data_IF_145539573728
#
_entry.id   IF_145539573728
#
_cell.length_a   1.000
_cell.length_b   1.000
_cell.length_c   1.000
_cell.angle_alpha   90.00
_cell.angle_beta   90.00
_cell.angle_gamma   90.00
#
_symmetry.space_group_name_H-M   'P 1'
#
loop_
_entity.id
_entity.type
_entity.pdbx_description
1 polymer ?
#
# COMPACT_ATOMS: atom_id res chain seq x y z
N UNK A 1 27.84 12.69 -17.15
CA UNK A 1 26.81 11.94 -16.63
C UNK A 1 26.04 11.67 -18.10
N UNK A 2 25.89 9.96 -17.83
CA UNK A 2 25.08 9.31 -19.37
C UNK A 2 23.87 8.68 -18.70
N UNK A 3 22.75 9.23 -19.54
CA UNK A 3 21.55 8.17 -19.61
C UNK A 3 21.78 6.63 -20.23
N UNK A 4 20.46 6.27 -19.76
CA UNK A 4 20.34 5.10 -20.64
C UNK A 4 18.75 5.28 -21.37
N UNK A 5 19.11 5.59 -22.99
CA UNK A 5 18.07 6.12 -23.51
C UNK A 5 16.70 4.88 -23.26
N UNK A 6 17.28 3.73 -23.42
CA UNK A 6 16.08 2.31 -22.65
C UNK A 6 15.18 2.46 -21.53
N UNK A 7 15.62 3.36 -20.35
CA UNK A 7 14.98 3.42 -19.44
C UNK A 7 14.49 5.00 -19.23
N UNK A 8 14.89 5.91 -20.20
CA UNK A 8 14.55 7.34 -19.91
C UNK A 8 12.67 7.57 -20.79
N UNK A 9 12.02 7.96 -20.04
CA UNK A 9 11.03 8.71 -20.71
C UNK A 9 11.07 9.71 -20.70
N UNK A 10 10.08 10.69 -21.50
CA UNK A 10 10.31 12.01 -21.44
C UNK A 10 8.46 12.57 -22.44
N UNK A 11 8.17 13.42 -22.04
CA UNK A 11 7.20 13.93 -22.00
C UNK A 11 6.03 13.47 -22.12
N UNK A 12 6.02 11.90 -20.88
CA UNK A 12 4.75 11.46 -20.62
C UNK A 12 3.39 11.76 -19.39
N UNK A 13 2.43 11.87 -19.98
CA UNK A 13 1.44 12.34 -18.73
C UNK A 13 1.80 11.72 -17.68
N UNK A 14 1.67 10.40 -17.54
CA UNK A 14 1.86 9.81 -15.85
C UNK A 14 2.71 8.40 -16.35
N UNK A 15 3.20 7.30 -15.70
CA UNK A 15 4.28 6.42 -15.78
C UNK A 15 5.10 6.22 -14.26
N UNK A 16 5.06 4.65 -14.37
CA UNK A 16 5.61 3.52 -13.14
C UNK A 16 6.78 4.24 -12.95
N UNK A 17 7.30 5.08 -11.75
CA UNK A 17 8.15 5.32 -11.32
C UNK A 17 8.60 4.67 -10.14
N UNK A 18 9.96 4.16 -9.52
CA UNK A 18 9.98 3.46 -8.48
C UNK A 18 9.27 2.65 -7.52
N UNK A 19 8.50 2.16 -8.21
CA UNK A 19 7.03 1.39 -7.92
C UNK A 19 5.89 2.26 -7.66
N UNK A 20 5.75 3.18 -7.95
CA UNK A 20 4.68 3.91 -7.72
C UNK A 20 3.97 4.47 -9.03
N UNK A 21 3.24 5.26 -9.76
CA UNK A 21 2.58 5.14 -10.75
C UNK A 21 2.09 7.27 -10.48
N UNK A 22 3.73 7.92 -11.27
CA UNK A 22 3.64 9.04 -11.01
C UNK A 22 3.01 10.18 -12.43
N UNK A 23 1.91 11.12 -12.25
CA UNK A 23 0.96 11.65 -12.65
C UNK A 23 0.90 13.01 -12.52
N UNK A 24 0.54 14.04 -13.51
CA UNK A 24 0.98 15.04 -13.73
C UNK A 24 0.30 15.87 -12.32
N UNK A 25 -0.70 15.23 -11.34
CA UNK A 25 -1.61 15.78 -10.49
C UNK A 25 -0.92 14.93 -9.10
N UNK A 26 0.00 13.90 -9.35
CA UNK A 26 0.38 13.73 -7.83
C UNK A 26 1.28 12.29 -8.20
N UNK A 27 1.48 11.35 -7.24
CA UNK A 27 1.47 10.08 -7.06
C UNK A 27 -0.16 8.94 -6.95
N UNK A 28 -0.07 7.93 -7.55
CA UNK A 28 -1.16 7.27 -7.10
C UNK A 28 -0.33 6.07 -7.02
N UNK A 29 -0.87 5.47 -6.19
CA UNK A 29 -0.57 4.35 -6.16
C UNK A 29 -0.82 3.14 -7.04
N UNK A 30 0.26 2.24 -7.19
CA UNK A 30 0.67 1.05 -7.83
C UNK A 30 -0.53 0.22 -8.13
N UNK A 31 -1.57 0.06 -9.34
CA UNK A 31 -2.60 -0.74 -8.99
C UNK A 31 -2.22 -1.95 -8.94
N UNK A 32 -0.80 -2.84 -9.56
CA UNK A 32 -0.29 -3.52 -9.34
C UNK A 32 -0.41 -4.50 -8.14
N UNK A 33 -0.33 -3.33 -7.36
CA UNK A 33 0.46 -3.91 -5.79
C UNK A 33 -0.72 -3.84 -5.25
N UNK A 34 -1.80 -3.30 -5.12
CA UNK A 34 -3.08 -3.50 -5.06
C UNK A 34 -3.83 -4.45 -5.30
N UNK A 35 -3.86 -4.69 -6.74
CA UNK A 35 -4.56 -6.17 -7.42
C UNK A 35 -3.85 -7.26 -7.04
N UNK A 36 -2.53 -7.13 -6.12
CA UNK A 36 -2.00 -8.76 -5.73
C UNK A 36 -2.44 -8.89 -4.08
N UNK A 37 -3.01 -7.78 -3.04
CA UNK A 37 -3.41 -7.89 -2.52
C UNK A 37 -5.04 -8.31 -2.35
N UNK A 38 -5.73 -7.50 -3.66
CA UNK A 38 -7.11 -7.78 -3.71
C UNK A 38 -7.03 -9.75 -4.17
N UNK A 39 -6.41 -9.74 -4.95
CA UNK A 39 -6.72 -11.43 -5.31
C UNK A 39 -6.05 -12.52 -4.00
N UNK A 40 -5.61 -12.08 -3.02
CA UNK A 40 -4.75 -12.43 -2.31
C UNK A 40 -5.70 -13.34 -1.91
N UNK A 41 -5.85 -15.04 -1.35
CA UNK A 41 -6.75 -15.61 -0.45
C UNK A 41 -6.15 -14.92 1.09
N UNK A 42 -7.13 -15.52 2.04
CA UNK A 42 -6.77 -15.48 3.44
C UNK A 42 -5.61 -16.46 3.50
N UNK A 43 -4.95 -15.46 4.28
CA UNK A 43 -3.48 -16.23 4.83
C UNK A 43 -3.43 -17.31 5.52
N UNK A 44 -2.99 -18.99 5.54
CA UNK A 44 -2.90 -19.74 6.03
C UNK A 44 -1.87 -20.09 6.86
N UNK A 45 -0.87 -19.27 6.39
CA UNK A 45 0.36 -19.50 7.08
C UNK A 45 1.57 -18.45 7.14
N UNK A 46 2.06 -18.01 8.15
CA UNK A 46 2.82 -17.35 8.91
C UNK A 46 3.59 -16.58 7.62
N UNK A 47 4.07 -17.34 6.87
CA UNK A 47 5.13 -16.67 5.40
C UNK A 47 3.54 -16.07 4.98
N UNK A 48 2.50 -16.09 4.75
CA UNK A 48 1.70 -15.60 3.95
C UNK A 48 1.46 -13.89 4.69
N UNK A 49 1.27 -14.12 5.98
CA UNK A 49 0.74 -13.01 6.69
C UNK A 49 2.42 -11.88 6.82
N UNK A 50 3.11 -12.62 7.10
CA UNK A 50 4.35 -11.67 6.87
C UNK A 50 4.74 -10.92 5.11
N UNK A 51 4.17 -11.91 4.05
CA UNK A 51 3.87 -11.37 3.01
C UNK A 51 3.11 -10.30 2.46
N UNK A 52 1.89 -10.87 3.58
CA UNK A 52 0.95 -9.63 3.56
C UNK A 52 1.16 -8.26 4.26
N UNK A 53 2.27 -8.69 5.75
CA UNK A 53 2.35 -6.96 6.42
C UNK A 53 3.38 -6.19 5.13
N UNK A 54 4.39 -6.91 4.04
CA UNK A 54 5.31 -6.30 3.70
C UNK A 54 4.32 -5.62 2.21
N UNK A 55 3.63 -6.24 2.03
CA UNK A 55 3.03 -5.66 1.13
C UNK A 55 2.20 -4.55 1.45
N UNK A 56 1.06 -4.36 2.14
CA UNK A 56 0.82 -3.64 2.74
C UNK A 56 1.30 -2.28 3.22
N UNK A 57 3.00 -2.92 4.54
CA UNK A 57 3.85 -1.68 4.52
C UNK A 57 4.06 -1.10 3.27
N UNK A 58 4.67 -1.22 2.43
CA UNK A 58 4.73 -0.85 0.91
C UNK A 58 3.34 0.22 0.24
N UNK A 59 2.38 0.20 0.66
CA UNK A 59 1.50 0.93 0.58
C UNK A 59 0.61 1.59 1.76
N UNK A 60 1.53 1.92 3.06
CA UNK A 60 1.43 2.41 4.23
C UNK A 60 0.91 4.17 4.13
N UNK A 61 1.96 4.69 3.03
CA UNK A 61 1.57 6.08 2.90
C UNK A 61 0.11 6.85 1.96
N UNK A 62 -0.54 5.62 1.56
CA UNK A 62 -2.18 5.64 1.01
C UNK A 62 -2.67 5.17 1.57
N UNK A 63 -2.43 4.46 3.03
CA UNK A 63 -3.48 4.01 3.68
C UNK A 63 -4.00 4.82 4.74
N UNK A 64 -4.77 5.43 5.26
CA UNK A 64 -5.40 6.41 6.25
C UNK A 64 -5.16 5.24 7.33
N UNK A 65 -4.72 5.92 8.40
CA UNK A 65 -4.63 4.86 9.80
C UNK A 65 -3.75 3.45 10.07
N UNK A 66 -2.77 3.26 8.79
CA UNK A 66 -2.00 2.24 8.48
C UNK A 66 -1.64 1.55 9.97
N UNK A 67 -0.57 2.58 10.59
CA UNK A 67 0.04 1.59 11.81
C UNK A 67 -1.38 0.66 12.62
N UNK A 68 -2.43 1.30 12.90
CA UNK A 68 -3.79 0.78 13.70
C UNK A 68 -4.10 -0.55 12.76
N UNK A 69 -4.27 -0.42 11.21
CA UNK A 69 -4.90 -1.94 10.42
C UNK A 69 -3.60 -2.72 10.45
N UNK A 70 -2.73 -2.51 10.50
CA UNK A 70 -1.31 -3.21 10.56
C UNK A 70 -1.24 -3.88 11.76
N UNK A 71 -1.59 -3.05 13.30
CA UNK A 71 -1.50 -3.85 14.23
C UNK A 71 -2.00 -5.27 14.43
N UNK A 72 -3.26 -5.81 13.81
CA UNK A 72 -3.99 -6.98 13.90
C UNK A 72 -2.71 -7.70 13.26
N UNK A 73 -2.09 -7.38 12.19
CA UNK A 73 -0.99 -8.50 11.71
C UNK A 73 0.69 -8.44 12.59
N UNK A 74 0.51 -7.77 13.35
CA UNK A 74 1.64 -7.32 14.00
C UNK A 74 1.44 -8.55 15.24
N UNK A 75 0.56 -8.81 15.60
CA UNK A 75 0.13 -9.17 16.61
C UNK A 75 0.03 -10.86 16.59
N UNK A 76 -0.79 -11.21 15.67
CA UNK A 76 -0.31 -12.65 14.99
C UNK A 76 0.70 -12.78 14.50
N UNK A 77 1.71 -12.04 14.39
CA UNK A 77 3.29 -12.64 13.92
C UNK A 77 3.92 -12.70 15.01
N UNK A 78 3.04 -11.99 16.26
CA UNK A 78 4.04 -12.34 17.71
C UNK A 78 3.41 -13.34 18.41
N UNK A 79 2.32 -14.01 18.19
CA UNK A 79 2.14 -15.35 18.65
C UNK A 79 2.54 -16.53 17.59
N UNK A 80 3.74 -16.80 17.26
CA UNK A 80 4.39 -17.41 16.31
C UNK A 80 3.89 -19.06 16.97
N UNK A 81 4.32 -19.20 17.95
CA UNK A 81 3.83 -20.66 18.70
C UNK A 81 3.01 -21.33 18.19
N UNK A 82 1.28 -20.62 18.21
CA UNK A 82 -0.06 -21.24 18.01
C UNK A 82 -0.13 -20.41 16.80
N UNK A 83 0.40 -20.16 15.82
CA UNK A 83 -0.59 -19.45 14.23
C UNK A 83 -1.74 -19.49 14.29
N UNK A 84 -2.66 -19.09 14.30
CA UNK A 84 -4.21 -19.07 13.91
C UNK A 84 -4.36 -18.06 13.35
N UNK A 85 -5.35 -18.31 11.96
CA UNK A 85 -5.97 -17.16 11.46
C UNK A 85 -7.42 -17.22 11.96
N UNK A 86 -7.32 -16.57 12.90
CA UNK A 86 -8.55 -15.78 13.79
C UNK A 86 -9.49 -15.08 12.89
N UNK A 87 -10.65 -14.98 13.28
CA UNK A 87 -11.63 -14.52 12.78
C UNK A 87 -11.66 -12.63 12.36
N UNK A 88 -10.47 -12.21 13.97
CA UNK A 88 -10.69 -10.72 13.77
C UNK A 88 -9.56 -10.32 12.81
N UNK A 89 -8.80 -11.29 11.98
CA UNK A 89 -8.32 -10.98 11.16
C UNK A 89 -8.35 -10.75 9.63
N UNK A 90 -9.37 -11.39 9.68
CA UNK A 90 -10.33 -12.04 8.28
C UNK A 90 -11.19 -10.74 8.37
N UNK A 91 -11.71 -10.74 9.55
CA UNK A 91 -12.52 -9.49 9.27
C UNK A 91 -11.79 -7.87 9.02
N UNK A 92 -10.32 -7.91 9.33
CA UNK A 92 -9.50 -6.60 8.74
C UNK A 92 -9.22 -7.00 7.81
N UNK A 93 -8.80 -8.16 7.64
CA UNK A 93 -8.33 -8.12 5.77
C UNK A 93 -9.21 -7.70 5.09
N UNK A 94 -10.54 -8.17 5.41
CA UNK A 94 -11.70 -8.03 4.49
C UNK A 94 -12.07 -6.29 4.30
N UNK A 95 -12.00 -5.59 5.39
CA UNK A 95 -12.20 -4.26 5.79
C UNK A 95 -11.01 -3.87 4.71
N UNK A 96 -9.88 -4.18 4.78
CA UNK A 96 -9.13 -3.71 4.22
C UNK A 96 -8.64 -4.21 2.70
N UNK A 97 -9.28 -4.66 1.53
CA UNK A 97 -9.79 -4.74 0.50
C UNK A 97 -11.47 -3.90 0.24
N UNK A 98 -12.16 -3.89 1.12
CA UNK A 98 -13.41 -2.99 0.82
C UNK A 98 -13.00 -1.04 0.78
N UNK A 99 -11.80 -1.29 1.65
CA UNK A 99 -11.18 0.07 1.77
C UNK A 99 -10.35 0.38 0.12
N UNK A 100 -10.26 0.02 -0.09
CA UNK A 100 -9.21 -0.04 -1.90
C UNK A 100 -10.39 -0.66 -3.06
N UNK A 101 -11.23 -1.11 -2.64
CA UNK A 101 -12.90 -1.03 -3.55
C UNK A 101 -13.91 0.48 -3.65
N UNK A 102 -13.86 0.68 -2.45
CA UNK A 102 -14.55 2.10 -1.84
C UNK A 102 -14.15 3.34 -1.89
N UNK A 103 -12.51 3.28 -1.75
CA UNK A 103 -11.83 4.57 -1.68
C UNK A 103 -11.44 4.75 -3.24
N UNK A 104 -11.56 5.80 -3.68
CA UNK A 104 -10.59 6.24 -5.19
C UNK A 104 -9.45 5.98 -4.47
N UNK A 105 -8.53 5.82 -6.00
CA UNK A 105 -7.09 5.64 -6.26
C UNK A 105 -6.20 6.53 -5.15
N UNK A 106 -5.99 6.15 -3.98
CA UNK A 106 -5.56 7.21 -2.97
C UNK A 106 -4.07 7.68 -3.97
N UNK A 107 -4.07 8.82 -4.22
CA UNK A 107 -3.68 9.88 -4.65
C UNK A 107 -2.67 10.69 -3.58
N UNK A 108 -1.77 10.31 -3.39
CA UNK A 108 -0.49 11.78 -2.77
C UNK A 108 -0.66 13.19 -3.91
N UNK A 109 -1.16 14.31 -3.35
CA UNK A 109 -1.05 15.52 -4.29
C UNK A 109 0.26 15.60 -3.92
N UNK A 110 0.91 16.35 -5.50
CA UNK A 110 1.67 17.31 -5.29
C UNK A 110 1.55 18.76 -4.34
N UNK A 111 2.74 18.51 -3.90
CA UNK A 111 2.90 20.24 -2.62
C UNK A 111 2.83 21.17 -3.66
N UNK A 112 2.22 22.30 -2.91
CA UNK A 112 2.92 23.69 -4.16
C UNK A 112 3.98 24.62 -3.28
N UNK A 113 4.71 24.91 -3.88
CA UNK A 113 5.44 25.56 -3.59
C UNK A 113 5.09 27.38 -2.79
N UNK A 114 5.65 27.06 -1.21
CA UNK A 114 5.27 28.08 -0.49
C UNK A 114 3.80 27.54 0.20
N UNK A 115 2.90 26.41 0.24
CA UNK A 115 1.66 26.40 0.63
C UNK A 115 2.00 25.50 2.04
N UNK A 116 1.13 25.94 3.08
CA UNK A 116 1.19 25.61 4.79
C UNK A 116 0.93 24.42 4.81
N UNK A 117 1.87 23.15 5.59
CA UNK A 117 1.15 21.84 5.41
C UNK A 117 0.91 21.67 6.89
N UNK A 118 -0.26 21.11 6.95
CA UNK A 118 -0.72 21.23 8.22
C UNK A 118 -0.76 19.58 8.53
N UNK A 119 -0.32 19.11 9.69
CA UNK A 119 0.08 17.80 10.18
C UNK A 119 -1.13 17.45 11.73
N UNK A 120 -1.90 16.83 11.34
CA UNK A 120 -3.07 15.85 12.22
C UNK A 120 -2.49 14.96 13.14
N UNK A 121 -1.66 15.44 14.59
CA UNK A 121 -1.36 14.54 15.56
C UNK A 121 -2.14 13.28 15.97
#
# INVERSE_FOLDING_TARGET
MKLNPAKCMFGVKGEKFLGYLVIERGIEVNPEKVRLIMEMKSPIMVKEVQQLSVRIASLGHFLSKSANRNLSFFLTLRKIKNFEWMLEFENTFQQLKEYFVTTPPSMLAKPFAKEALLLWL
#
